data_IF_512649839702
#
_entry.id   IF_512649839702
#
_cell.length_a   1.000
_cell.length_b   1.000
_cell.length_c   1.000
_cell.angle_alpha   90.00
_cell.angle_beta   90.00
_cell.angle_gamma   90.00
#
_symmetry.space_group_name_H-M   'P 1'
#
loop_
_entity.id
_entity.type
_entity.pdbx_description
1 polymer ?
#
# COMPACT_ATOMS: atom_id res chain seq x y z
N UNK A 1 -63.20 -1.22 8.07
CA UNK A 1 -62.25 -1.58 7.48
C UNK A 1 -61.19 -1.17 7.29
N UNK A 2 -60.20 -1.27 8.06
CA UNK A 2 -58.68 -0.78 8.15
C UNK A 2 -57.75 -1.92 7.41
N UNK A 3 -57.16 -1.51 6.03
CA UNK A 3 -56.10 -2.18 5.19
C UNK A 3 -54.75 -1.66 5.81
N UNK A 4 -54.35 -2.79 6.51
CA UNK A 4 -52.71 -2.27 7.31
C UNK A 4 -52.13 -3.02 5.84
N UNK A 5 -51.46 -1.77 5.84
CA UNK A 5 -50.19 -2.12 4.23
C UNK A 5 -49.35 -2.88 4.94
N UNK A 6 -49.23 -4.05 4.65
CA UNK A 6 -48.15 -5.04 4.94
C UNK A 6 -46.73 -4.72 4.02
N UNK A 7 -45.90 -3.34 4.70
CA UNK A 7 -44.63 -3.40 3.68
C UNK A 7 -43.45 -4.66 3.73
N UNK A 8 -43.35 -5.03 2.27
CA UNK A 8 -42.82 -6.18 2.36
C UNK A 8 -40.59 -5.74 2.67
N UNK A 9 -40.39 -4.86 3.25
CA UNK A 9 -39.22 -4.01 3.59
C UNK A 9 -37.85 -5.02 4.14
N UNK A 10 -38.14 -6.97 3.97
CA UNK A 10 -36.99 -7.55 3.95
C UNK A 10 -36.52 -8.13 2.97
N UNK A 11 -37.41 -7.44 1.64
CA UNK A 11 -36.90 -8.07 0.19
C UNK A 11 -35.89 -6.77 -0.23
N UNK A 12 -35.76 -6.02 0.16
CA UNK A 12 -34.91 -4.83 -0.72
C UNK A 12 -33.03 -4.28 -0.09
N UNK A 13 -33.21 -4.61 1.23
CA UNK A 13 -31.67 -4.77 1.80
C UNK A 13 -31.16 -5.94 1.89
N UNK A 14 -31.19 -6.95 1.66
CA UNK A 14 -30.62 -8.01 1.26
C UNK A 14 -29.77 -7.76 -0.10
N UNK A 15 -30.64 -7.27 -0.77
CA UNK A 15 -29.60 -6.64 -2.50
C UNK A 15 -28.78 -5.89 -2.37
N UNK A 16 -28.58 -4.88 -1.56
CA UNK A 16 -27.66 -3.96 -0.76
C UNK A 16 -26.35 -4.22 -0.66
N UNK A 17 -26.42 -5.36 0.07
CA UNK A 17 -25.52 -6.23 0.88
C UNK A 17 -24.22 -6.65 -0.19
N UNK A 18 -25.30 -7.16 -1.73
CA UNK A 18 -24.55 -8.12 -2.62
C UNK A 18 -23.75 -7.18 -3.56
N UNK A 19 -23.70 -5.61 -3.37
CA UNK A 19 -23.45 -5.07 -4.24
C UNK A 19 -21.97 -4.18 -3.60
N UNK A 20 -22.33 -3.82 -2.33
CA UNK A 20 -21.43 -3.60 -1.63
C UNK A 20 -19.86 -3.74 -1.59
N UNK A 21 -19.75 -5.36 -1.76
CA UNK A 21 -19.20 -6.44 -1.73
C UNK A 21 -18.13 -6.86 -2.95
N UNK A 22 -19.16 -5.91 -4.04
CA UNK A 22 -18.80 -6.45 -5.39
C UNK A 22 -17.56 -5.41 -6.07
N UNK A 23 -17.26 -4.28 -5.13
CA UNK A 23 -16.32 -3.09 -5.31
C UNK A 23 -15.03 -3.70 -5.04
N UNK A 24 -14.99 -4.47 -3.59
CA UNK A 24 -13.66 -5.04 -3.20
C UNK A 24 -12.74 -5.78 -3.96
N UNK A 25 -13.19 -6.43 -5.26
CA UNK A 25 -12.79 -7.23 -6.00
C UNK A 25 -11.63 -6.85 -7.42
N UNK A 26 -11.72 -5.71 -7.46
CA UNK A 26 -10.25 -5.03 -8.64
C UNK A 26 -8.82 -4.43 -7.54
N UNK A 27 -8.46 -6.37 -7.55
CA UNK A 27 -7.39 -6.27 -6.84
C UNK A 27 -6.12 -5.36 -7.95
N UNK A 28 -5.98 -4.04 -7.57
CA UNK A 28 -5.23 -3.18 -7.82
C UNK A 28 -3.90 -4.04 -8.48
N UNK A 29 -3.50 -4.55 -9.61
CA UNK A 29 -2.12 -4.84 -10.16
C UNK A 29 -1.14 -4.92 -8.94
N UNK A 30 -0.91 -5.79 -8.38
CA UNK A 30 0.54 -5.57 -7.28
C UNK A 30 1.47 -5.09 -7.65
N UNK A 31 1.74 -3.89 -7.80
CA UNK A 31 2.83 -2.95 -8.54
C UNK A 31 3.66 -4.37 -8.21
N UNK A 32 4.58 -4.77 -9.10
CA UNK A 32 5.76 -5.73 -8.49
C UNK A 32 6.83 -5.13 -7.78
N UNK A 33 7.35 -5.78 -6.83
CA UNK A 33 8.19 -4.96 -5.74
C UNK A 33 9.63 -4.89 -6.96
N UNK A 34 10.09 -3.83 -7.34
CA UNK A 34 11.38 -3.45 -8.57
C UNK A 34 12.40 -3.94 -7.27
N UNK A 35 13.50 -4.70 -7.66
CA UNK A 35 14.71 -5.21 -6.67
C UNK A 35 15.91 -4.52 -7.86
N UNK A 36 16.58 -3.85 -6.98
CA UNK A 36 17.96 -3.11 -7.23
C UNK A 36 19.28 -3.45 -6.48
N UNK A 37 20.29 -4.67 -7.18
CA UNK A 37 21.35 -4.68 -6.05
C UNK A 37 22.51 -3.58 -6.71
N UNK A 38 22.53 -3.01 -5.03
CA UNK A 38 23.99 -2.28 -5.96
C UNK A 38 25.12 -2.52 -5.12
N UNK A 39 26.27 -2.90 -5.78
CA UNK A 39 27.94 -3.16 -5.38
C UNK A 39 28.31 -2.28 -4.44
N UNK A 40 28.58 -2.05 -3.67
CA UNK A 40 30.09 -1.02 -3.15
C UNK A 40 31.39 -1.82 -2.55
N UNK A 41 32.49 -1.28 -3.12
CA UNK A 41 34.10 -1.43 -1.71
C UNK A 41 33.81 -1.31 -0.83
N UNK A 42 34.37 -1.84 0.32
CA UNK A 42 34.21 -1.93 1.65
C UNK A 42 34.60 -0.66 2.47
N UNK A 43 35.22 0.44 1.73
CA UNK A 43 35.39 1.85 2.00
C UNK A 43 34.46 2.50 1.79
N UNK A 44 33.60 2.39 0.68
CA UNK A 44 32.13 3.15 0.03
C UNK A 44 31.06 2.77 0.90
N UNK A 45 31.19 1.55 1.68
CA UNK A 45 29.99 1.22 2.51
C UNK A 45 29.94 1.31 3.89
N UNK A 46 31.17 1.83 4.36
CA UNK A 46 31.23 2.38 5.51
C UNK A 46 31.00 3.70 5.81
N UNK A 47 31.94 4.60 4.42
CA UNK A 47 31.41 6.30 4.61
C UNK A 47 29.62 6.25 4.10
N UNK A 48 29.19 5.16 3.28
CA UNK A 48 27.57 5.39 3.67
C UNK A 48 26.78 5.20 5.06
N UNK A 49 27.09 4.00 5.47
CA UNK A 49 26.57 3.47 6.82
C UNK A 49 27.01 4.91 7.74
N UNK A 50 28.36 5.79 8.00
CA UNK A 50 28.61 6.12 9.16
C UNK A 50 27.84 7.79 9.11
N UNK A 51 27.28 8.36 7.64
CA UNK A 51 26.42 8.81 6.86
C UNK A 51 25.34 8.80 7.35
N UNK A 52 24.84 7.53 7.02
CA UNK A 52 22.96 6.57 7.28
C UNK A 52 23.01 6.93 9.26
N UNK A 53 24.19 6.50 9.62
CA UNK A 53 24.00 6.39 10.97
C UNK A 53 23.66 7.87 11.48
N UNK A 54 24.60 9.13 11.10
CA UNK A 54 23.97 10.40 12.07
C UNK A 54 23.30 11.08 10.95
N UNK A 55 22.55 11.17 10.78
CA UNK A 55 20.86 11.16 10.16
C UNK A 55 19.91 9.73 10.39
N UNK A 56 20.30 9.11 11.48
CA UNK A 56 19.38 8.25 12.16
C UNK A 56 18.84 7.02 10.95
N UNK A 57 18.71 7.00 9.72
CA UNK A 57 18.56 6.43 9.03
C UNK A 57 19.17 5.26 8.54
N UNK A 58 18.41 3.87 8.65
CA UNK A 58 19.09 2.57 8.06
C UNK A 58 19.59 2.93 6.14
N UNK A 59 20.40 2.32 6.65
CA UNK A 59 21.63 2.21 5.21
C UNK A 59 20.86 2.09 3.77
N UNK A 60 19.95 1.43 4.08
CA UNK A 60 18.73 1.09 2.58
C UNK A 60 17.90 2.13 2.59
N UNK A 61 17.68 2.62 3.64
CA UNK A 61 16.62 3.93 3.49
C UNK A 61 17.08 4.89 2.77
N UNK A 62 18.33 5.75 3.33
CA UNK A 62 19.44 6.21 2.61
C UNK A 62 20.11 5.99 1.26
N UNK A 63 20.23 4.98 1.15
CA UNK A 63 20.83 4.81 -0.38
C UNK A 63 19.59 5.04 -0.85
N UNK A 64 18.15 4.68 -0.89
CA UNK A 64 17.09 4.73 -1.16
C UNK A 64 17.02 6.31 -1.43
N UNK A 65 17.16 6.81 -0.59
CA UNK A 65 16.97 8.42 -0.19
C UNK A 65 17.76 9.26 -1.58
N UNK A 66 18.85 8.85 -1.66
CA UNK A 66 20.01 9.39 -2.23
C UNK A 66 19.60 8.83 -3.96
N UNK A 67 18.83 7.83 -4.50
CA UNK A 67 18.72 7.17 -5.82
C UNK A 67 17.79 8.01 -6.17
N UNK A 68 16.48 8.60 -5.56
CA UNK A 68 15.35 8.93 -5.61
C UNK A 68 15.02 10.71 -5.12
N UNK A 69 16.43 11.26 -4.98
CA UNK A 69 16.52 12.40 -4.58
C UNK A 69 15.88 13.54 -5.84
N UNK A 70 16.60 12.82 -7.23
CA UNK A 70 16.74 14.07 -8.24
C UNK A 70 15.67 13.44 -9.48
N UNK A 71 14.91 12.78 -8.78
CA UNK A 71 14.23 12.36 -9.58
C UNK A 71 12.61 12.82 -9.52
#
# INVERSE_FOLDING_TARGET
>A
MGKEYNVPQKKQEEKFIQGANQDLKKKKPLKKPKKITITFSEEEYEKLKEKSSGIGLGIATYIRSLIYRDI
#
